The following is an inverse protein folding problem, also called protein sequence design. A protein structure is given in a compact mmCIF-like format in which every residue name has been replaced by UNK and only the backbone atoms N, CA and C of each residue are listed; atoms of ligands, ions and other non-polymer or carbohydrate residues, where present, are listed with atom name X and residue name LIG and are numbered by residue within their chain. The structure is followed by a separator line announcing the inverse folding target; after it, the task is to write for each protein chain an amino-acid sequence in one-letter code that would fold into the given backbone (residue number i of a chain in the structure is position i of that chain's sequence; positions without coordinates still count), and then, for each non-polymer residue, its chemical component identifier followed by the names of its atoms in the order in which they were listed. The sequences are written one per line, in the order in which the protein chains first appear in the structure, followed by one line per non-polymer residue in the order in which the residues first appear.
data_IF_721994588297
#
_entry.id   IF_721994588297
#
_cell.length_a   1.000
_cell.length_b   1.000
_cell.length_c   1.000
_cell.angle_alpha   90.00
_cell.angle_beta   90.00
_cell.angle_gamma   90.00
#
_symmetry.space_group_name_H-M   'P 1'
#
loop_
_entity.id
_entity.type
_entity.pdbx_description
1 polymer ?
#
# COMPACT_ATOMS: atom_id res chain seq x y z
N UNK A 1 17.93 -0.64 -48.92
CA UNK A 1 16.60 -0.81 -48.56
C UNK A 1 16.09 -1.75 -47.84
N UNK A 2 16.21 -1.76 -46.37
CA UNK A 2 16.46 -2.92 -45.78
C UNK A 2 15.10 -1.97 -44.21
N UNK A 3 13.98 -2.77 -44.73
CA UNK A 3 12.63 -2.52 -43.85
C UNK A 3 13.02 -3.25 -42.66
N UNK A 4 13.59 -2.59 -41.26
CA UNK A 4 13.56 -3.51 -40.21
C UNK A 4 12.00 -3.31 -39.58
N UNK A 5 11.87 -4.44 -39.43
CA UNK A 5 10.13 -5.12 -39.24
C UNK A 5 9.79 -4.52 -37.56
N UNK A 6 9.53 -4.17 -37.07
CA UNK A 6 9.13 -3.88 -35.47
C UNK A 6 8.41 -4.66 -34.99
N UNK A 7 8.40 -5.71 -34.84
CA UNK A 7 7.68 -6.75 -34.00
C UNK A 7 6.53 -6.27 -32.70
N UNK A 8 5.38 -5.69 -32.56
CA UNK A 8 4.39 -5.15 -32.44
C UNK A 8 4.40 -6.56 -31.16
N UNK A 9 5.08 -6.35 -29.71
CA UNK A 9 5.28 -6.94 -28.35
C UNK A 9 3.37 -6.57 -27.92
N UNK A 10 2.93 -7.78 -28.13
CA UNK A 10 1.61 -7.69 -27.36
C UNK A 10 1.84 -8.16 -26.22
N UNK A 11 1.27 -6.59 -25.28
CA UNK A 11 0.88 -6.45 -23.78
C UNK A 11 0.24 -6.82 -23.18
N UNK A 12 -0.98 -7.73 -24.01
CA UNK A 12 -2.44 -7.43 -23.59
C UNK A 12 -2.61 -8.51 -22.30
N UNK A 13 -1.88 -9.67 -21.98
CA UNK A 13 -2.56 -10.94 -21.16
C UNK A 13 -1.55 -11.52 -20.02
N UNK A 14 -0.98 -10.11 -19.30
CA UNK A 14 -0.20 -11.14 -18.13
C UNK A 14 -0.91 -10.18 -17.15
N UNK A 15 -2.45 -10.13 -16.76
CA UNK A 15 -2.57 -9.57 -15.28
C UNK A 15 -3.63 -10.28 -14.77
N UNK A 16 -3.33 -11.20 -13.97
CA UNK A 16 -4.66 -12.01 -13.12
C UNK A 16 -5.30 -12.80 -13.56
N UNK A 17 -4.93 -14.03 -13.72
CA UNK A 17 -5.87 -15.26 -13.78
C UNK A 17 -5.53 -15.66 -12.30
N UNK A 18 -6.78 -15.31 -11.61
CA UNK A 18 -7.39 -15.69 -10.55
C UNK A 18 -9.17 -16.19 -10.86
N UNK A 19 -9.63 -16.92 -10.44
CA UNK A 19 -11.15 -17.48 -10.56
C UNK A 19 -11.83 -16.12 -10.13
N UNK A 20 -12.55 -15.56 -10.75
CA UNK A 20 -13.40 -15.21 -10.11
C UNK A 20 -14.60 -15.34 -9.56
N UNK A 21 -14.40 -15.33 -8.23
CA UNK A 21 -15.45 -15.69 -7.06
C UNK A 21 -16.40 -14.35 -7.00
N UNK A 22 -17.49 -13.99 -7.40
CA UNK A 22 -18.34 -12.79 -7.22
C UNK A 22 -18.58 -12.90 -5.83
N UNK A 23 -18.08 -11.91 -5.06
CA UNK A 23 -18.60 -11.99 -3.63
C UNK A 23 -19.87 -10.34 -3.89
N UNK A 24 -20.99 -10.35 -3.35
CA UNK A 24 -21.61 -9.33 -3.10
C UNK A 24 -21.33 -8.14 -3.29
N UNK A 25 -19.85 -7.67 -3.15
CA UNK A 25 -19.32 -6.50 -3.58
C UNK A 25 -19.00 -6.33 -4.30
N UNK A 26 -18.83 -7.63 -5.33
CA UNK A 26 -18.31 -7.00 -6.54
C UNK A 26 -16.51 -7.03 -6.66
N UNK A 27 -16.19 -7.35 -5.47
CA UNK A 27 -14.91 -6.97 -5.10
C UNK A 27 -13.70 -8.40 -5.90
N UNK A 28 -12.68 -8.28 -6.16
CA UNK A 28 -11.79 -8.67 -6.42
C UNK A 28 -11.11 -9.78 -5.26
N UNK A 29 -10.59 -10.93 -4.92
CA UNK A 29 -10.00 -11.42 -3.86
C UNK A 29 -9.05 -11.14 -3.38
N UNK A 30 -8.19 -10.32 -3.95
CA UNK A 30 -6.86 -9.02 -3.85
C UNK A 30 -7.48 -8.27 -3.02
N UNK A 31 -8.70 -7.07 -3.24
CA UNK A 31 -9.60 -6.18 -3.12
C UNK A 31 -10.41 -6.87 -2.02
N UNK A 32 -10.46 -7.66 -1.39
CA UNK A 32 -10.69 -7.69 0.04
C UNK A 32 -10.39 -7.85 1.05
N UNK A 33 -8.75 -8.40 0.96
CA UNK A 33 -7.96 -8.02 1.59
C UNK A 33 -7.25 -6.18 2.30
N UNK A 34 -8.54 -5.62 1.81
CA UNK A 34 -8.31 -4.10 2.25
C UNK A 34 -10.05 -4.27 3.68
N UNK A 35 -10.22 -5.19 4.01
CA UNK A 35 -11.34 -5.32 4.79
C UNK A 35 -10.47 -5.75 6.42
N UNK A 36 -9.28 -6.39 5.65
CA UNK A 36 -8.65 -7.11 7.10
C UNK A 36 -7.93 -5.88 7.42
N UNK A 37 -7.19 -4.69 6.69
CA UNK A 37 -6.10 -3.99 6.84
C UNK A 37 -7.86 -2.66 8.02
N UNK A 38 -8.46 -2.52 7.43
CA UNK A 38 -9.63 -1.48 7.43
C UNK A 38 -10.09 -1.88 9.46
N UNK A 39 -10.43 -3.47 9.24
CA UNK A 39 -10.62 -4.12 10.46
C UNK A 39 -9.52 -3.78 11.78
N UNK A 40 -8.70 -3.90 11.42
CA UNK A 40 -7.28 -3.59 11.77
C UNK A 40 -7.50 -2.25 12.43
N UNK A 41 -7.30 -0.97 11.83
CA UNK A 41 -8.02 0.03 12.34
C UNK A 41 -8.93 0.39 13.12
N UNK A 42 -10.21 -0.16 12.22
CA UNK A 42 -11.58 0.15 13.41
C UNK A 42 -11.41 -0.61 14.59
N UNK A 43 -10.57 -1.72 14.96
CA UNK A 43 -10.21 -2.36 16.14
C UNK A 43 -9.30 -1.17 17.05
N UNK A 44 -8.54 -0.71 16.30
CA UNK A 44 -7.36 0.23 17.26
C UNK A 44 -8.34 1.46 17.63
N UNK A 45 -9.45 1.42 16.53
CA UNK A 45 -9.63 2.95 17.19
C UNK A 45 -10.35 2.95 18.54
N UNK A 46 -11.10 1.14 18.40
CA UNK A 46 -12.17 1.24 19.44
C UNK A 46 -11.36 1.05 20.72
N UNK A 47 -10.08 1.19 20.58
CA UNK A 47 -8.97 0.75 21.70
C UNK A 47 -9.18 1.73 22.95
N UNK A 48 -8.85 1.25 24.22
CA UNK A 48 -8.74 2.56 25.05
C UNK A 48 -7.21 3.38 24.77
N UNK A 49 -6.50 3.17 23.96
CA UNK A 49 -5.08 3.73 23.60
C UNK A 49 -5.29 3.68 22.67
N UNK A 50 -6.07 4.29 21.36
CA UNK A 50 -5.66 4.01 19.69
C UNK A 50 -4.33 4.70 19.35
N UNK A 51 -3.45 4.00 18.89
CA UNK A 51 -2.47 4.83 18.11
C UNK A 51 -2.71 5.22 16.98
N UNK A 52 -3.52 4.80 16.12
CA UNK A 52 -3.74 5.48 14.31
C UNK A 52 -5.31 6.60 15.22
N UNK A 53 -6.44 6.19 15.65
CA UNK A 53 -7.59 6.58 16.01
C UNK A 53 -8.50 6.81 14.53
N UNK A 54 -8.30 6.20 13.60
CA UNK A 54 -9.53 5.81 12.38
C UNK A 54 -10.79 5.97 12.79
N UNK A 55 -11.55 6.69 13.35
CA UNK A 55 -12.80 6.96 13.29
C UNK A 55 -13.97 6.88 11.82
N UNK A 56 -13.43 6.91 10.89
CA UNK A 56 -13.74 6.53 9.60
C UNK A 56 -13.73 4.93 9.18
N UNK A 57 -12.68 3.91 9.66
CA UNK A 57 -13.19 2.46 9.75
C UNK A 57 -13.76 1.88 10.18
N UNK A 58 -14.73 2.05 10.92
CA UNK A 58 -16.26 1.45 11.12
C UNK A 58 -16.91 1.55 10.24
N UNK A 59 -17.02 2.75 9.41
CA UNK A 59 -18.07 3.74 8.42
C UNK A 59 -17.52 2.90 7.46
N UNK A 60 -16.66 1.89 7.06
CA UNK A 60 -15.94 1.59 5.81
C UNK A 60 -16.32 -0.19 5.57
N UNK A 61 -16.82 -0.69 6.84
CA UNK A 61 -16.63 -2.13 7.69
C UNK A 61 -18.27 -2.46 7.24
N UNK A 62 -18.96 -2.92 5.93
CA UNK A 62 -20.18 -3.56 5.68
C UNK A 62 -20.06 -5.23 6.47
N UNK A 63 -21.13 -5.77 6.45
CA UNK A 63 -21.12 -6.50 7.25
C UNK A 63 -20.61 -7.93 6.55
N UNK A 64 -20.46 -8.01 5.45
CA UNK A 64 -19.74 -8.76 4.78
C UNK A 64 -17.97 -8.32 5.04
N UNK A 65 -17.87 -7.12 5.18
CA UNK A 65 -16.39 -6.60 5.95
C UNK A 65 -15.70 -7.43 7.46
N UNK A 66 -17.31 -7.37 8.01
CA UNK A 66 -16.79 -7.58 9.21
C UNK A 66 -17.02 -8.90 9.29
N UNK A 67 -17.61 -9.84 8.35
CA UNK A 67 -17.04 -11.11 8.29
C UNK A 67 -15.91 -11.85 8.12
N UNK A 68 -15.49 -10.24 6.91
CA UNK A 68 -13.93 -11.20 6.48
C UNK A 68 -13.37 -10.89 8.15
N UNK A 69 -13.55 -9.71 8.45
CA UNK A 69 -12.51 -9.72 9.62
C UNK A 69 -12.43 -10.33 11.07
N UNK A 70 -13.59 -11.17 11.10
CA UNK A 70 -13.75 -12.12 12.18
C UNK A 70 -12.62 -13.38 11.95
N UNK A 71 -12.44 -13.79 10.62
CA UNK A 71 -10.94 -14.68 10.48
C UNK A 71 -9.62 -14.00 10.55
N UNK A 72 -9.58 -12.89 11.16
CA UNK A 72 -8.55 -12.63 11.55
C UNK A 72 -7.97 -11.93 12.61
N UNK A 73 -9.12 -11.83 13.58
CA UNK A 73 -9.37 -10.71 14.83
C UNK A 73 -8.53 -10.72 15.57
N UNK A 74 -7.82 -12.50 15.55
CA UNK A 74 -6.89 -13.11 16.86
C UNK A 74 -5.91 -13.23 16.84
N UNK A 75 -5.85 -12.80 15.07
CA UNK A 75 -3.82 -12.54 14.80
C UNK A 75 -3.09 -11.47 15.43
N UNK A 76 -3.04 -11.27 16.85
CA UNK A 76 -1.92 -10.51 17.75
C UNK A 76 -1.16 -10.36 17.02
N UNK A 77 0.15 -11.09 16.38
CA UNK A 77 1.27 -10.03 16.40
C UNK A 77 0.81 -9.66 14.38
N UNK A 78 0.48 -10.21 13.40
CA UNK A 78 0.18 -9.48 12.59
C UNK A 78 -0.91 -8.42 12.55
N UNK A 79 -1.78 -8.27 13.17
CA UNK A 79 -2.98 -7.77 13.82
C UNK A 79 -1.64 -6.21 14.11
N UNK A 80 -1.14 -6.02 14.91
CA UNK A 80 -0.15 -5.02 15.62
C UNK A 80 0.62 -4.51 14.92
N UNK A 81 1.30 -5.54 14.17
CA UNK A 81 2.07 -5.13 12.74
C UNK A 81 1.52 -4.29 11.48
N UNK A 82 0.31 -5.20 10.91
CA UNK A 82 -0.25 -3.79 10.52
C UNK A 82 -0.79 -2.49 11.14
N UNK A 83 -1.07 -2.18 12.55
CA UNK A 83 -1.49 -1.14 12.33
C UNK A 83 0.19 -0.60 12.53
N UNK A 84 0.79 -0.88 13.28
CA UNK A 84 2.22 -0.22 13.14
C UNK A 84 2.57 0.32 11.68
N UNK A 85 2.54 -0.73 10.97
CA UNK A 85 2.76 -0.31 9.23
C UNK A 85 2.03 0.67 8.81
N UNK A 86 0.79 1.27 9.54
CA UNK A 86 0.10 2.57 9.31
C UNK A 86 0.10 3.92 9.55
N UNK A 87 0.73 3.44 10.77
CA UNK A 87 1.23 4.34 11.98
C UNK A 87 2.60 5.36 11.78
N UNK A 88 3.15 3.92 11.02
CA UNK A 88 4.33 4.61 11.02
C UNK A 88 4.45 5.51 8.80
N UNK A 89 3.37 5.43 8.30
CA UNK A 89 2.98 6.01 7.42
C UNK A 89 2.71 7.21 7.91
N UNK A 90 1.50 7.21 8.76
CA UNK A 90 0.79 8.80 9.13
C UNK A 90 1.49 9.58 9.66
N UNK A 91 2.73 8.53 10.70
CA UNK A 91 3.53 9.89 11.14
C UNK A 91 4.68 10.25 10.56
N UNK A 92 5.43 9.75 9.25
CA UNK A 92 6.20 10.59 8.70
C UNK A 92 5.69 11.43 7.37
N UNK A 93 4.11 11.22 6.61
CA UNK A 93 3.11 12.30 6.29
C UNK A 93 2.71 12.60 6.91
N UNK A 94 2.52 13.01 8.27
CA UNK A 94 2.01 14.05 8.76
C UNK A 94 3.52 15.46 9.27
N UNK A 95 5.04 14.79 9.40
CA UNK A 95 5.65 15.71 9.30
C UNK A 95 5.97 16.14 7.57
N UNK A 96 5.82 15.88 6.90
CA UNK A 96 6.23 16.52 5.05
C UNK A 96 4.70 17.32 5.20
N UNK A 97 3.69 17.00 5.13
CA UNK A 97 2.60 17.80 5.30
C UNK A 97 2.41 19.21 5.93
N UNK A 98 3.02 19.15 7.45
CA UNK A 98 3.09 20.74 7.84
C UNK A 98 4.54 21.16 7.28
N UNK A 99 5.22 20.92 6.45
CA UNK A 99 6.40 21.32 6.02
C UNK A 99 5.49 21.98 4.25
N UNK A 100 5.23 21.24 4.19
CA UNK A 100 4.74 21.48 2.44
C UNK A 100 3.37 20.41 1.85
N UNK A 101 2.47 21.77 2.84
CA UNK A 101 0.45 21.93 3.14
C UNK A 101 -0.23 21.73 1.38
N UNK A 102 0.80 21.80 0.45
CA UNK A 102 0.17 21.94 -0.74
C UNK A 102 0.57 20.88 -1.90
N UNK A 103 1.22 19.63 -1.24
CA UNK A 103 1.50 18.40 -1.73
C UNK A 103 0.67 17.88 -2.06
N UNK A 104 0.68 16.93 -3.27
CA UNK A 104 -0.22 16.01 -3.82
C UNK A 104 0.26 14.59 -3.24
N UNK A 105 -1.36 14.04 -2.49
CA UNK A 105 -1.15 12.73 -2.29
C UNK A 105 -1.39 11.74 -2.91
N UNK A 106 -0.72 10.80 -3.68
CA UNK A 106 -1.19 9.74 -4.52
C UNK A 106 -1.72 8.02 -3.44
N UNK A 107 -2.17 7.73 -3.72
CA UNK A 107 -2.61 6.16 -2.84
C UNK A 107 -3.10 5.26 -4.11
N UNK A 108 -1.73 4.65 -4.29
CA UNK A 108 -2.30 3.56 -5.71
C UNK A 108 -2.11 2.34 -4.28
N UNK A 109 -3.57 1.40 -5.14
CA UNK A 109 -3.95 0.56 -4.35
C UNK A 109 -4.74 1.41 -3.03
N UNK A 110 -5.70 1.94 -2.95
CA UNK A 110 -6.10 2.94 -1.96
C UNK A 110 -6.79 2.28 -1.42
N UNK A 111 -7.55 1.50 -1.51
CA UNK A 111 -8.90 0.44 -0.81
C UNK A 111 -9.49 0.91 -0.30
N UNK A 112 -9.35 0.71 1.31
CA UNK A 112 -10.10 1.37 2.45
C UNK A 112 -9.30 2.51 2.85
N UNK A 113 -8.60 2.96 2.43
CA UNK A 113 -7.58 4.29 3.54
C UNK A 113 -8.75 5.58 3.50
N UNK A 114 -8.51 6.51 4.52
CA UNK A 114 -9.29 7.17 5.41
C UNK A 114 -8.48 8.40 4.96
N UNK A 115 -7.16 8.41 4.91
CA UNK A 115 -5.93 9.24 5.54
C UNK A 115 -6.75 10.94 4.84
N UNK A 116 -7.16 10.66 4.05
CA UNK A 116 -7.12 11.96 2.75
C UNK A 116 -8.98 13.08 4.07
N UNK A 117 -9.23 11.81 4.87
CA UNK A 117 -10.40 12.46 5.76
C UNK A 117 -9.80 12.75 6.87
N UNK A 118 -8.62 12.49 7.18
CA UNK A 118 -8.06 12.50 8.30
C UNK A 118 -6.49 13.60 8.75
N UNK A 119 -6.40 13.84 7.52
CA UNK A 119 -4.62 14.81 7.70
C UNK A 119 -5.51 15.83 7.15
N UNK A 120 -4.92 16.85 7.25
CA UNK A 120 -5.22 18.38 6.98
C UNK A 120 -4.25 18.58 5.99
N UNK A 121 -4.62 19.48 4.38
CA UNK A 121 -3.74 19.52 3.46
C UNK A 121 -3.85 19.05 2.75
N UNK A 122 -2.85 19.20 1.20
CA UNK A 122 -3.04 18.46 0.16
C UNK A 122 -3.80 17.81 -0.37
N UNK A 123 -3.67 18.24 -2.05
CA UNK A 123 -4.16 17.38 -2.85
C UNK A 123 -4.35 15.77 -2.94
N UNK A 124 -5.53 15.01 -2.47
CA UNK A 124 -5.42 13.62 -2.18
C UNK A 124 -6.08 12.98 -4.00
N UNK A 125 -5.14 11.68 -4.48
CA UNK A 125 -5.89 11.26 -5.52
C UNK A 125 -5.54 9.60 -4.88
N UNK A 126 -6.85 8.96 -5.15
CA UNK A 126 -7.25 7.76 -4.38
C UNK A 126 -6.50 6.73 -5.73
N UNK A 127 -6.37 5.67 -6.67
CA UNK A 127 -6.30 4.85 -7.23
C UNK A 127 -6.59 3.43 -7.09
N UNK A 128 -7.71 2.81 -7.63
CA UNK A 128 -7.80 1.49 -7.49
C UNK A 128 -9.07 0.98 -8.32
N UNK A 129 -8.78 -0.30 -8.26
CA UNK A 129 -10.28 -0.89 -9.15
C UNK A 129 -11.59 -0.36 -8.71
N UNK A 130 -12.76 -0.37 -9.97
CA UNK A 130 -13.76 0.28 -9.80
C UNK A 130 -14.80 -0.23 -8.96
N UNK A 131 -14.79 -1.39 -8.51
CA UNK A 131 -15.65 -1.96 -7.49
C UNK A 131 -15.19 -1.46 -6.09
N UNK A 132 -14.04 -1.47 -5.85
CA UNK A 132 -13.33 -0.67 -4.35
C UNK A 132 -14.00 0.70 -4.35
N UNK A 133 -13.67 1.50 -5.47
CA UNK A 133 -13.89 2.99 -5.18
C UNK A 133 -15.82 3.14 -5.21
N UNK A 134 -16.14 2.17 -5.73
CA UNK A 134 -17.29 2.40 -6.03
C UNK A 134 -18.04 1.90 -4.07
N UNK A 135 -17.60 1.06 -3.74
CA UNK A 135 -17.95 0.73 -2.40
C UNK A 135 -17.37 1.58 -1.51
N UNK A 136 -16.25 2.29 -1.43
CA UNK A 136 -15.90 3.25 -0.82
C UNK A 136 -16.54 4.64 -0.87
N UNK A 137 -16.58 5.16 -1.82
CA UNK A 137 -18.03 5.97 -2.17
C UNK A 137 -19.38 6.11 -1.80
N UNK A 138 -20.22 4.87 -1.45
CA UNK A 138 -21.17 4.37 -0.81
C UNK A 138 -20.96 5.31 0.65
N UNK A 139 -20.15 4.61 1.20
CA UNK A 139 -19.65 4.92 2.64
C UNK A 139 -18.91 5.69 3.10
N UNK A 140 -17.91 6.35 2.40
CA UNK A 140 -17.35 7.53 3.18
C UNK A 140 -17.18 8.48 1.44
N UNK A 141 -18.43 9.11 1.35
CA UNK A 141 -18.46 10.09 0.26
C UNK A 141 -17.73 10.88 -0.31
N UNK A 142 -16.70 11.76 -1.40
CA UNK A 142 -15.44 12.69 -1.91
C UNK A 142 -16.28 13.76 -1.24
N UNK A 143 -17.48 14.36 -1.54
CA UNK A 143 -18.06 15.33 -0.83
C UNK A 143 -18.00 15.21 0.47
N UNK A 144 -18.03 14.61 1.78
CA UNK A 144 -17.43 15.00 3.02
C UNK A 144 -15.77 14.74 3.09
N UNK A 145 -15.25 14.98 2.01
CA UNK A 145 -13.73 15.12 2.53
C UNK A 145 -13.73 16.29 3.05
N UNK A 146 -12.31 17.16 3.82
CA UNK A 146 -12.29 18.61 4.02
C UNK A 146 -11.07 18.88 3.11
N UNK A 147 -10.49 18.02 2.57
CA UNK A 147 -9.34 18.26 1.61
C UNK A 147 -9.88 17.84 0.27
N UNK A 148 -8.85 18.42 -0.71
CA UNK A 148 -9.49 18.27 -2.08
C UNK A 148 -9.15 17.09 -2.57
N UNK A 149 -10.46 16.02 -2.57
CA UNK A 149 -9.95 14.56 -2.87
C UNK A 149 -10.43 14.42 -4.42
N UNK A 150 -9.61 13.43 -5.08
CA UNK A 150 -10.16 12.67 -6.25
C UNK A 150 -10.16 11.43 -6.22
N UNK A 151 -10.98 10.15 -6.72
CA UNK A 151 -10.55 9.27 -7.01
C UNK A 151 -11.01 8.56 -8.08
N UNK A 152 -10.05 7.81 -8.72
CA UNK A 152 -9.61 7.81 -10.33
C UNK A 152 -10.20 5.85 -10.50
N UNK A 153 -10.73 5.64 -10.97
CA UNK A 153 -10.56 3.77 -10.98
C UNK A 153 -10.08 3.57 -12.47
N UNK A 154 -9.37 2.37 -11.72
CA UNK A 154 -8.77 1.54 -12.87
C UNK A 154 -8.49 0.02 -12.77
N UNK A 155 -8.84 -0.21 -13.97
CA UNK A 155 -8.87 -1.96 -14.26
C UNK A 155 -7.33 -2.09 -14.77
N UNK A 156 -6.54 -2.46 -13.59
CA UNK A 156 -5.23 -2.62 -13.64
C UNK A 156 -4.54 -3.70 -14.82
N UNK A 157 -5.49 -4.59 -15.28
CA UNK A 157 -5.70 -5.54 -16.47
C UNK A 157 -5.44 -4.84 -17.69
N UNK A 158 -6.27 -4.11 -17.92
CA UNK A 158 -6.52 -3.42 -19.34
C UNK A 158 -6.24 -2.10 -19.97
N UNK A 159 -6.17 -1.15 -18.46
CA UNK A 159 -5.81 0.08 -18.15
C UNK A 159 -4.65 0.26 -17.68
N UNK A 160 -4.01 1.45 -18.76
CA UNK A 160 -2.22 1.74 -18.14
C UNK A 160 -2.68 2.87 -17.04
N UNK A 161 -1.82 2.32 -15.61
CA UNK A 161 -1.93 3.78 -14.96
C UNK A 161 -0.76 5.06 -15.30
N UNK A 162 0.41 5.00 -15.90
CA UNK A 162 0.24 6.19 -16.85
C UNK A 162 -0.45 7.41 -17.11
N UNK A 163 -1.64 7.26 -17.60
CA UNK A 163 -2.49 7.46 -18.56
C UNK A 163 -3.54 8.16 -17.70
N UNK A 164 -3.82 7.67 -16.26
CA UNK A 164 -4.80 8.36 -15.01
C UNK A 164 -4.07 9.04 -14.26
N UNK A 165 -2.11 9.05 -14.06
CA UNK A 165 -1.48 9.89 -13.81
C UNK A 165 -1.31 11.25 -14.24
N UNK A 166 -0.91 11.17 -15.76
CA UNK A 166 -0.34 12.17 -16.60
C UNK A 166 -1.29 13.90 -16.02
N UNK A 167 -2.15 14.09 -15.96
CA UNK A 167 -3.18 14.88 -15.37
C UNK A 167 -2.07 15.67 -14.77
N UNK A 168 -1.66 14.80 -13.41
CA UNK A 168 -0.71 15.28 -12.15
C UNK A 168 0.75 15.49 -12.32
N UNK A 169 1.73 14.92 -13.25
CA UNK A 169 2.90 15.40 -13.84
C UNK A 169 3.44 16.42 -13.33
N UNK A 170 3.17 17.48 -13.24
CA UNK A 170 3.69 19.03 -13.28
C UNK A 170 3.30 19.39 -11.55
N UNK A 171 3.05 18.85 -10.77
CA UNK A 171 2.74 19.05 -9.74
C UNK A 171 4.55 18.91 -8.87
N UNK A 172 4.80 19.89 -7.90
CA UNK A 172 5.87 19.94 -7.25
C UNK A 172 5.27 19.05 -5.66
N UNK A 173 6.16 18.87 -4.98
CA UNK A 173 6.13 18.11 -3.83
C UNK A 173 5.10 16.88 -4.12
N UNK A 174 5.17 15.79 -4.47
CA UNK A 174 4.74 15.35 -5.08
C UNK A 174 4.54 13.68 -4.23
N UNK A 175 4.04 12.99 -2.91
CA UNK A 175 4.35 12.17 -2.38
C UNK A 175 3.47 11.02 -2.81
N UNK A 176 4.00 9.56 -2.68
CA UNK A 176 3.49 8.34 -2.99
C UNK A 176 3.12 7.48 -2.16
N UNK A 177 1.87 6.83 -1.80
CA UNK A 177 1.71 5.49 -1.10
C UNK A 177 1.18 4.80 -1.43
N UNK A 178 1.97 3.57 -1.52
CA UNK A 178 1.81 2.16 -2.00
C UNK A 178 1.82 1.09 -0.84
N UNK A 179 0.58 1.26 0.01
CA UNK A 179 0.51 0.27 1.29
C UNK A 179 -0.34 -1.15 1.09
N UNK A 180 0.23 -1.90 1.59
CA UNK A 180 -0.39 -3.59 1.21
C UNK A 180 -0.14 -3.56 0.03
N UNK A 181 0.40 -3.69 -1.02
CA UNK A 181 0.09 -3.21 -2.49
C UNK A 181 1.11 -4.40 -3.13
N UNK A 182 2.30 -3.78 -3.22
CA UNK A 182 3.74 -4.58 -3.52
C UNK A 182 3.82 -6.07 -3.45
N UNK A 183 3.62 -6.48 -2.65
CA UNK A 183 3.56 -7.82 -2.28
C UNK A 183 2.50 -9.18 -3.35
N UNK A 184 1.76 -8.25 -3.77
CA UNK A 184 0.90 -8.76 -4.96
C UNK A 184 1.32 -8.74 -6.03
N UNK A 185 2.27 -7.72 -6.78
CA UNK A 185 2.43 -8.06 -7.75
C UNK A 185 3.68 -8.64 -8.09
N UNK A 186 3.82 -9.30 -9.84
CA UNK A 186 4.99 -9.63 -10.14
C UNK A 186 5.82 -8.65 -9.94
N UNK A 187 7.18 -9.55 -10.29
CA UNK A 187 8.37 -8.66 -10.38
C UNK A 187 8.22 -7.49 -11.41
N UNK A 188 7.73 -8.29 -12.81
CA UNK A 188 7.31 -7.46 -14.21
C UNK A 188 6.63 -5.90 -13.98
N UNK A 189 5.62 -6.54 -13.16
CA UNK A 189 4.51 -5.35 -12.72
C UNK A 189 5.04 -4.37 -11.53
N UNK A 190 5.65 -4.74 -10.98
CA UNK A 190 6.58 -3.34 -9.85
C UNK A 190 7.52 -2.92 -10.43
N UNK A 191 7.88 -3.49 -11.55
CA UNK A 191 8.90 -2.64 -12.34
C UNK A 191 7.95 -0.99 -13.42
N UNK A 192 7.05 -2.04 -14.14
CA UNK A 192 6.44 -1.44 -14.89
C UNK A 192 5.79 -0.14 -13.68
N UNK A 193 4.96 -0.59 -12.59
CA UNK A 193 4.98 0.97 -11.69
C UNK A 193 6.27 2.02 -11.49
N UNK A 194 6.91 1.43 -11.09
CA UNK A 194 8.63 2.18 -10.55
C UNK A 194 8.91 2.89 -11.61
N UNK A 195 8.66 2.20 -13.31
CA UNK A 195 8.99 3.23 -14.49
C UNK A 195 8.05 3.98 -14.59
N UNK A 196 6.60 4.10 -14.23
CA UNK A 196 5.79 4.87 -15.02
C UNK A 196 6.03 6.21 -13.59
N UNK A 197 5.99 5.67 -12.53
CA UNK A 197 5.86 6.94 -11.36
C UNK A 197 7.59 7.66 -11.49
N UNK A 198 8.42 7.16 -12.22
CA UNK A 198 9.77 8.18 -12.10
C UNK A 198 10.04 8.93 -13.46
N UNK A 199 8.74 8.12 -14.47
CA UNK A 199 9.10 8.85 -15.72
C UNK A 199 7.85 10.36 -15.29
N UNK A 200 7.14 9.90 -14.86
CA UNK A 200 5.90 10.66 -14.70
C UNK A 200 6.40 11.84 -13.81
N UNK A 201 6.86 11.92 -12.57
CA UNK A 201 7.04 12.36 -10.97
C UNK A 201 8.80 12.63 -10.64
N UNK A 202 9.59 13.79 -11.89
CA UNK A 202 11.07 13.87 -11.75
C UNK A 202 11.84 13.99 -10.22
N UNK A 203 10.75 14.67 -9.11
CA UNK A 203 10.99 14.45 -8.14
C UNK A 203 10.04 13.91 -7.14
N UNK A 204 9.90 12.89 -6.41
CA UNK A 204 8.57 12.83 -5.46
C UNK A 204 9.11 11.80 -4.25
N UNK A 205 8.81 11.47 -3.32
CA UNK A 205 8.72 10.53 -2.21
C UNK A 205 7.99 9.22 -2.36
N UNK A 206 8.11 8.51 -2.29
CA UNK A 206 7.36 7.02 -2.00
C UNK A 206 7.46 6.74 -0.75
N UNK A 207 6.48 5.69 0.15
CA UNK A 207 6.33 5.33 1.29
C UNK A 207 5.37 4.10 1.08
N UNK A 208 6.13 2.84 0.83
CA UNK A 208 5.80 1.64 0.66
C UNK A 208 6.13 0.16 2.00
N UNK A 209 5.58 -0.35 2.03
CA UNK A 209 5.67 -1.84 2.79
C UNK A 209 6.59 -2.72 1.85
N UNK A 210 7.51 -3.36 2.69
CA UNK A 210 8.54 -4.21 2.09
C UNK A 210 8.90 -5.57 2.79
N UNK A 211 8.67 -6.39 2.14
CA UNK A 211 8.71 -8.17 2.93
C UNK A 211 9.36 -8.65 2.58
N UNK A 212 10.63 -9.09 3.42
CA UNK A 212 12.01 -10.00 2.76
C UNK A 212 11.37 -11.39 2.69
N UNK A 213 11.75 -12.39 1.73
CA UNK A 213 11.31 -13.65 1.70
C UNK A 213 11.83 -14.16 2.67
N UNK A 214 13.10 -14.15 3.21
CA UNK A 214 13.08 -14.59 4.97
C UNK A 214 12.32 -14.81 5.88
N UNK A 215 11.68 -13.45 5.76
CA UNK A 215 10.69 -12.83 7.19
C UNK A 215 9.38 -13.56 6.80
N UNK A 216 8.64 -13.82 5.41
CA UNK A 216 7.68 -14.25 4.86
C UNK A 216 8.01 -16.22 5.31
N UNK A 217 8.91 -16.77 4.90
CA UNK A 217 8.59 -18.10 5.08
C UNK A 217 9.39 -18.66 6.99
N UNK A 218 9.58 -17.25 7.73
CA UNK A 218 9.37 -17.73 8.99
C UNK A 218 8.38 -17.29 9.78
N UNK A 219 7.72 -16.23 9.23
CA UNK A 219 6.56 -15.83 10.32
C UNK A 219 5.37 -14.95 9.30
N UNK A 220 5.64 -14.92 7.70
CA UNK A 220 4.44 -14.41 7.30
C UNK A 220 3.87 -15.55 6.95
N UNK A 221 4.27 -16.73 7.02
CA UNK A 221 3.14 -18.03 6.19
C UNK A 221 1.82 -17.98 6.37
N UNK A 222 1.33 -17.82 8.05
CA UNK A 222 0.28 -18.06 9.27
C UNK A 222 -1.11 -17.35 8.66
N UNK A 223 -0.76 -16.02 8.18
CA UNK A 223 -1.45 -14.93 7.59
C UNK A 223 -1.13 -15.02 6.21
N UNK A 224 -0.66 -15.48 5.61
CA UNK A 224 -0.52 -15.56 3.99
C UNK A 224 -1.91 -16.95 3.23
N UNK A 225 -1.49 -17.99 4.27
CA UNK A 225 -2.46 -19.14 4.40
C UNK A 225 -4.01 -18.61 4.61
N UNK A 226 -3.89 -17.54 5.25
CA UNK A 226 -5.56 -17.30 5.32
C UNK A 226 -5.76 -16.19 4.01
N UNK A 227 -5.13 -15.38 3.39
CA UNK A 227 -5.18 -14.71 2.37
C UNK A 227 -5.24 -15.79 0.68
N UNK A 228 -4.57 -16.49 1.22
CA UNK A 228 -4.58 -17.89 -0.20
C UNK A 228 -6.03 -18.34 -0.03
N UNK A 229 -6.93 -18.89 1.03
CA UNK A 229 -7.89 -19.54 1.20
C UNK A 229 -8.77 -18.38 0.75
N UNK A 230 -8.77 -17.49 0.66
CA UNK A 230 -9.57 -16.38 0.00
C UNK A 230 -9.46 -15.76 -1.79
N UNK A 231 -8.39 -16.40 -1.99
CA UNK A 231 -8.06 -16.52 -3.37
C UNK A 231 -7.21 -15.54 -3.75
N UNK A 232 -6.22 -15.51 -2.52
CA UNK A 232 -5.03 -14.20 -3.09
C UNK A 232 -3.96 -14.95 -2.88
N UNK A 233 -2.79 -14.33 -3.26
CA UNK A 233 -1.55 -14.69 -2.94
C UNK A 233 -0.07 -13.80 -2.61
N UNK A 234 1.03 -13.87 -2.15
CA UNK A 234 2.05 -12.87 -2.22
C UNK A 234 2.48 -13.58 -3.22
N UNK A 235 3.46 -13.02 -4.07
CA UNK A 235 4.38 -13.26 -5.37
C UNK A 235 5.44 -12.66 -5.14
N UNK A 236 6.63 -13.42 -6.05
CA UNK A 236 7.78 -12.41 -6.53
C UNK A 236 8.53 -12.26 -4.94
N UNK A 237 8.23 -12.88 -4.14
CA UNK A 237 9.03 -12.65 -2.73
C UNK A 237 10.84 -12.59 -2.73
N UNK A 238 11.24 -11.27 -2.57
CA UNK A 238 12.92 -11.21 -2.64
C UNK A 238 13.56 -11.26 -1.09
N UNK A 239 15.08 -11.59 -1.38
CA UNK A 239 15.78 -11.50 -0.49
C UNK A 239 15.70 -10.08 0.48
N UNK A 240 16.02 -9.13 -0.83
CA UNK A 240 16.06 -7.82 -0.79
C UNK A 240 15.33 -7.35 -1.50
N UNK A 241 13.95 -6.71 -0.40
CA UNK A 241 13.07 -6.27 -1.61
C UNK A 241 13.62 -5.01 -1.85
N UNK A 242 14.02 -3.92 -1.23
CA UNK A 242 14.50 -2.86 -1.29
C UNK A 242 15.79 -2.28 -2.75
N UNK A 243 16.34 -3.48 -3.23
CA UNK A 243 17.04 -3.37 -4.20
C UNK A 243 16.76 -3.03 -5.53
N UNK A 244 14.90 -3.33 -5.62
CA UNK A 244 14.50 -3.15 -7.09
C UNK A 244 14.59 -1.54 -6.75
N UNK A 245 13.75 -0.88 -5.87
CA UNK A 245 14.06 0.64 -5.59
C UNK A 245 15.76 0.82 -5.90
N UNK A 246 16.10 0.97 -5.30
CA UNK A 246 17.70 1.27 -5.39
C UNK A 246 17.96 1.18 -6.89
N UNK A 247 18.03 0.16 -7.48
CA UNK A 247 18.00 -0.11 -9.29
C UNK A 247 16.87 1.20 -10.08
N UNK A 248 16.09 1.65 -9.39
CA UNK A 248 15.45 2.89 -10.09
C UNK A 248 15.89 3.99 -9.56
N UNK A 249 17.11 3.83 -8.85
CA UNK A 249 17.68 5.37 -8.49
C UNK A 249 17.18 5.83 -7.44
N UNK A 250 16.23 5.30 -6.74
CA UNK A 250 15.68 5.67 -5.52
C UNK A 250 16.73 5.52 -4.62
N UNK A 251 16.72 6.29 -3.54
CA UNK A 251 17.71 6.82 -2.23
C UNK A 251 16.72 6.27 -0.83
N UNK A 252 17.50 5.15 0.04
CA UNK A 252 16.44 4.95 1.24
C UNK A 252 16.79 6.03 2.01
N UNK A 253 15.92 6.87 2.56
CA UNK A 253 15.92 7.95 3.32
C UNK A 253 15.48 6.95 4.78
N UNK A 254 14.44 6.50 5.13
CA UNK A 254 13.90 5.54 6.16
C UNK A 254 13.62 4.07 6.07
N UNK A 255 13.76 3.74 7.04
CA UNK A 255 13.41 2.38 7.09
C UNK A 255 12.90 1.30 8.40
N UNK A 256 11.81 1.25 8.52
CA UNK A 256 11.22 1.05 10.03
C UNK A 256 10.65 -0.02 9.59
N UNK A 257 10.94 -1.15 10.93
CA UNK A 257 10.27 -2.62 10.94
C UNK A 257 8.70 -2.40 12.05
N UNK A 258 7.73 -2.90 11.37
CA UNK A 258 6.47 -2.91 11.62
C UNK A 258 6.36 -4.02 12.75
N UNK A 259 7.39 -4.66 13.33
CA UNK A 259 7.22 -5.33 14.29
C UNK A 259 7.52 -4.49 15.97
N UNK A 260 9.13 -4.22 15.30
CA UNK A 260 10.02 -3.32 15.90
C UNK A 260 8.97 -2.46 16.59
N UNK A 261 8.17 -1.67 15.73
CA UNK A 261 7.56 -0.57 16.25
C UNK A 261 6.19 -0.89 16.74
N UNK A 262 5.91 -1.86 16.39
CA UNK A 262 4.36 -2.60 17.35
C UNK A 262 4.93 -2.74 18.66
N UNK A 263 5.78 -2.98 18.92
CA UNK A 263 6.30 -3.18 20.28
C UNK A 263 6.49 -2.05 21.04
N UNK A 264 7.24 -1.01 20.20
CA UNK A 264 7.89 -0.08 20.63
C UNK A 264 6.45 0.91 20.79
N UNK A 265 5.17 0.42 20.28
CA UNK A 265 3.76 1.02 20.67
C UNK A 265 3.10 0.42 21.66
N UNK A 266 3.37 -0.18 22.03
CA UNK A 266 3.09 -1.72 22.97
C UNK A 266 1.70 -2.47 22.85
N UNK A 267 1.53 -2.44 21.23
CA UNK A 267 0.30 -3.12 20.69
C UNK A 267 0.75 -4.33 20.52
N UNK A 268 1.89 -5.19 20.80
CA UNK A 268 2.27 -6.54 21.19
C UNK A 268 3.43 -6.58 22.09
N UNK A 269 4.02 -7.60 22.54
CA UNK A 269 4.53 -7.91 23.41
C UNK A 269 5.72 -9.06 23.05
N UNK A 270 7.27 -8.88 23.10
CA UNK A 270 8.16 -10.03 23.05
C UNK A 270 9.07 -9.92 24.08
N UNK A 271 9.42 -11.01 24.86
CA UNK A 271 10.76 -11.13 25.77
C UNK A 271 11.67 -10.40 24.96
N UNK A 272 12.41 -9.74 25.73
CA UNK A 272 13.89 -8.91 25.14
C UNK A 272 14.90 -9.83 24.09
N UNK A 273 15.56 -11.25 24.84
CA UNK A 273 16.14 -12.33 24.17
C UNK A 273 15.20 -12.38 22.97
N UNK A 274 14.49 -12.86 22.67
CA UNK A 274 13.69 -12.66 21.59
C UNK A 274 13.85 -11.48 20.09
N UNK A 275 13.71 -10.45 21.08
CA UNK A 275 13.99 -9.52 20.13
C UNK A 275 15.43 -9.24 19.52
N UNK A 276 16.28 -9.84 20.70
CA UNK A 276 18.16 -9.39 20.36
C UNK A 276 18.51 -10.46 19.69
N UNK A 277 17.74 -11.94 19.86
CA UNK A 277 17.93 -12.90 18.72
C UNK A 277 17.73 -12.77 17.45
N UNK A 278 16.45 -12.12 17.10
CA UNK A 278 15.46 -12.52 15.92
C UNK A 278 15.82 -10.95 15.35
N UNK A 279 16.45 -10.36 15.75
CA UNK A 279 16.13 -9.00 15.49
C UNK A 279 16.47 -8.45 13.82
N UNK A 280 17.33 -9.17 13.50
CA UNK A 280 17.25 -9.12 11.87
C UNK A 280 16.52 -9.41 11.16
N UNK A 281 15.68 -10.68 11.62
CA UNK A 281 15.01 -11.46 10.54
C UNK A 281 12.98 -10.34 10.87
N UNK A 282 13.34 -9.69 11.94
CA UNK A 282 11.61 -8.95 12.29
C UNK A 282 12.17 -7.30 11.93
N UNK A 283 13.42 -7.16 10.93
CA UNK A 283 13.43 -6.16 10.24
C UNK A 283 13.05 -6.48 8.63
N UNK A 284 12.79 -7.72 8.41
CA UNK A 284 12.29 -7.75 6.96
C UNK A 284 10.88 -7.76 6.60
N UNK A 285 10.01 -7.59 7.49
CA UNK A 285 9.37 -6.92 7.08
C UNK A 285 9.35 -5.03 7.62
N UNK A 286 9.25 -3.96 6.85
CA UNK A 286 9.32 -2.90 7.12
C UNK A 286 8.75 -1.72 6.31
N UNK A 287 8.42 -0.54 6.82
CA UNK A 287 7.63 0.01 6.19
C UNK A 287 9.19 1.12 5.29
N UNK A 288 9.05 1.85 4.24
CA UNK A 288 10.33 2.29 3.63
C UNK A 288 9.73 3.85 3.46
N UNK A 289 10.59 4.91 3.60
CA UNK A 289 10.67 6.28 2.48
C UNK A 289 11.44 6.07 1.41
N UNK A 290 11.06 6.14 0.31
CA UNK A 290 12.33 6.40 -0.63
C UNK A 290 11.65 7.72 -1.35
N UNK A 291 13.34 8.49 -1.46
CA UNK A 291 13.21 9.48 -2.41
C UNK A 291 13.56 9.60 -4.03
N UNK A 292 12.83 9.96 -4.74
CA UNK A 292 13.52 9.62 -6.26
C UNK A 292 13.73 11.35 -6.32
N UNK A 293 15.13 11.77 -6.95
CA UNK A 293 15.25 13.10 -7.60
C UNK A 293 16.08 12.44 -8.93
N UNK A 294 15.32 13.09 -9.91
CA UNK A 294 15.93 12.31 -11.25
C UNK A 294 17.10 12.95 -11.99
N UNK A 295 18.08 12.09 -12.13
CA UNK A 295 19.30 12.22 -12.29
C UNK A 295 19.56 13.90 -13.29
N UNK A 296 20.39 14.52 -12.92
CA UNK A 296 20.77 15.23 -14.09
C UNK A 296 21.40 15.03 -15.20
N UNK A 297 20.68 15.50 -16.43
CA UNK A 297 20.65 14.98 -18.07
C UNK A 297 22.33 15.29 -17.64
N UNK A 298 23.54 14.68 -17.59
CA UNK A 298 24.70 14.87 -18.17
C UNK A 298 24.86 15.76 -19.46
N UNK A 299 25.30 17.05 -19.82
CA UNK A 299 24.90 17.25 -21.37
C UNK A 299 25.92 16.88 -22.40
#
# INVERSE_FOLDING_TARGET
MIVKSYRKLEFATLFWNYPITSNRSGMKAVSQTAYYCCGVRMQDAASAHPVIGDNCAKRLMSEEGLQYWQEFKDLKMPNASNTARHYIIDYYLKELLLTHPDSIVILIGAGLDSRAYRFKGATWIEIDEPAVLEYKNERLPVAECPNVLERIAINFETEKLADKLMPYRNHDHVIIIIEGVLMYLSMTQREALLTTITTLFPDHIVFCDLMSKRFFDKLGKPIHEKFKAHGTSFRDMMDDPAALFLKYNYREVAKVSTIKKAIELKLAKLPKIVLFLMGKLLNGYSVYEFQYNKPAQTP
#
